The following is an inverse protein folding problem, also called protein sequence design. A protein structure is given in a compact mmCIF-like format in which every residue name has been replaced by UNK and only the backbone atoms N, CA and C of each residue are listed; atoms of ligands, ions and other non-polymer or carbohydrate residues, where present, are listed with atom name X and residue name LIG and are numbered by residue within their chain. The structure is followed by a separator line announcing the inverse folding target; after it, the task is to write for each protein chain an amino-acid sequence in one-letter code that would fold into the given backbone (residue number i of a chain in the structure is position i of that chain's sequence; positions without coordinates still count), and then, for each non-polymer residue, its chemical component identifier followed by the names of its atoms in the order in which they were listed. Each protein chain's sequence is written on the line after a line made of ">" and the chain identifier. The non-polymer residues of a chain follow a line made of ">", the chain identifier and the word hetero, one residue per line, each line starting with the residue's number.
data_IF_315736192379
#
_entry.id   IF_315736192379
#
_cell.length_a   1.000
_cell.length_b   1.000
_cell.length_c   1.000
_cell.angle_alpha   90.00
_cell.angle_beta   90.00
_cell.angle_gamma   90.00
#
_symmetry.space_group_name_H-M   'P 1'
#
loop_
_entity.id
_entity.type
_entity.pdbx_description
1 polymer ?
#
# COMPACT_ATOMS: atom_id res chain seq x y z
N UNK A 1 23.30 -4.38 -24.12
CA UNK A 1 21.89 -4.81 -23.86
C UNK A 1 21.07 -5.28 -25.58
N UNK A 2 20.99 -6.25 -25.79
CA UNK A 2 20.16 -6.03 -27.32
C UNK A 2 18.82 -5.87 -26.65
N UNK A 3 18.42 -4.73 -27.53
CA UNK A 3 16.53 -4.14 -27.57
C UNK A 3 15.73 -5.40 -27.48
N UNK A 4 16.38 -6.55 -28.11
CA UNK A 4 15.62 -7.16 -28.43
C UNK A 4 15.00 -8.20 -27.06
N UNK A 5 15.76 -8.53 -26.00
CA UNK A 5 15.64 -8.74 -24.57
C UNK A 5 15.09 -7.80 -24.31
N UNK A 6 15.14 -6.62 -23.87
CA UNK A 6 14.35 -6.14 -23.14
C UNK A 6 12.99 -5.56 -23.15
N UNK A 7 12.65 -5.81 -24.30
CA UNK A 7 11.14 -5.90 -24.67
C UNK A 7 10.27 -7.00 -23.95
N UNK A 8 10.14 -8.24 -23.75
CA UNK A 8 10.07 -9.34 -23.06
C UNK A 8 10.23 -9.58 -21.80
N UNK A 9 11.45 -8.89 -21.32
CA UNK A 9 11.61 -8.64 -19.93
C UNK A 9 10.71 -7.64 -18.88
N UNK A 10 10.32 -6.32 -20.11
CA UNK A 10 9.43 -5.27 -19.70
C UNK A 10 7.78 -5.77 -19.69
N UNK A 11 7.83 -6.75 -21.01
CA UNK A 11 6.18 -7.70 -20.58
C UNK A 11 6.03 -8.48 -19.42
N UNK A 12 7.04 -9.15 -18.81
CA UNK A 12 6.33 -9.85 -18.09
C UNK A 12 6.93 -9.23 -16.61
N UNK A 13 7.68 -8.25 -16.47
CA UNK A 13 7.67 -7.23 -15.40
C UNK A 13 6.25 -6.22 -15.45
N UNK A 14 5.70 -5.73 -16.62
CA UNK A 14 3.98 -5.52 -16.49
C UNK A 14 3.04 -5.87 -15.91
N UNK A 15 3.16 -7.38 -16.69
CA UNK A 15 1.94 -8.34 -16.01
C UNK A 15 2.48 -9.05 -14.68
N UNK A 16 3.16 -9.32 -13.87
CA UNK A 16 3.77 -9.44 -12.44
C UNK A 16 3.22 -7.89 -11.70
N UNK A 17 3.35 -6.73 -12.45
CA UNK A 17 2.91 -6.05 -11.69
C UNK A 17 1.57 -5.81 -11.25
N UNK A 18 0.67 -6.06 -12.57
CA UNK A 18 -0.24 -5.64 -12.93
C UNK A 18 -1.46 -6.48 -11.84
N UNK A 19 -0.54 -7.52 -11.98
CA UNK A 19 -1.31 -9.12 -10.54
C UNK A 19 -0.89 -8.69 -9.14
N UNK A 20 0.18 -8.32 -9.30
CA UNK A 20 0.55 -7.96 -7.62
C UNK A 20 0.00 -6.46 -7.05
N UNK A 21 0.06 -5.74 -8.17
CA UNK A 21 -0.92 -3.97 -7.85
C UNK A 21 -2.36 -4.86 -7.51
N UNK A 22 -3.05 -5.37 -8.02
CA UNK A 22 -4.06 -5.72 -7.74
C UNK A 22 -4.16 -6.62 -6.08
N UNK A 23 -3.75 -7.67 -6.10
CA UNK A 23 -3.87 -8.36 -4.65
C UNK A 23 -3.38 -7.34 -3.48
N UNK A 24 -2.61 -6.66 -3.84
CA UNK A 24 -1.94 -5.51 -2.68
C UNK A 24 -3.65 -4.97 -2.29
N UNK A 25 -4.23 -4.09 -3.39
CA UNK A 25 -5.30 -3.43 -3.42
C UNK A 25 -6.32 -4.01 -2.26
N UNK A 26 -6.32 -5.35 -2.90
CA UNK A 26 -7.67 -5.98 -2.13
C UNK A 26 -6.74 -6.38 -0.84
N UNK A 27 -5.93 -6.37 -0.31
CA UNK A 27 -5.60 -7.04 1.10
C UNK A 27 -5.53 -5.60 1.83
N UNK A 28 -5.22 -4.24 1.04
CA UNK A 28 -5.27 -3.39 1.75
C UNK A 28 -6.81 -3.41 1.99
N UNK A 29 -7.65 -2.93 1.28
CA UNK A 29 -8.74 -3.13 1.83
C UNK A 29 -9.40 -3.89 2.63
N UNK A 30 -8.78 -4.97 3.07
CA UNK A 30 -9.12 -5.83 4.29
C UNK A 30 -8.73 -5.35 5.13
N UNK A 31 -7.10 -5.09 5.62
CA UNK A 31 -6.67 -4.43 6.74
C UNK A 31 -7.38 -3.53 7.21
N UNK A 32 -7.91 -2.23 6.25
CA UNK A 32 -8.75 -1.34 6.32
C UNK A 32 -9.95 -1.56 6.91
N UNK A 33 -10.64 -2.47 6.84
CA UNK A 33 -11.84 -2.69 7.07
C UNK A 33 -11.86 -3.31 9.04
N UNK A 34 -10.59 -4.44 8.82
CA UNK A 34 -10.01 -4.51 10.28
C UNK A 34 -10.13 -3.61 11.42
N UNK A 35 -8.92 -2.65 10.79
CA UNK A 35 -8.58 -1.74 11.33
C UNK A 35 -9.91 -0.79 12.27
N UNK A 36 -10.65 -0.14 11.00
CA UNK A 36 -12.13 0.18 11.18
C UNK A 36 -13.07 -0.50 12.07
N UNK A 37 -13.08 -1.85 12.01
CA UNK A 37 -13.95 -2.55 12.73
C UNK A 37 -13.31 -2.73 14.31
N UNK A 38 -12.35 -2.64 14.26
CA UNK A 38 -11.53 -2.05 15.84
C UNK A 38 -11.50 -1.22 16.40
N UNK A 39 -11.41 0.04 15.74
CA UNK A 39 -11.38 0.99 15.92
C UNK A 39 -13.33 1.56 16.29
N UNK A 40 -14.08 0.80 15.94
CA UNK A 40 -15.55 1.03 16.05
C UNK A 40 -16.03 0.26 17.27
N UNK A 41 -15.54 -0.78 17.84
CA UNK A 41 -15.33 -1.80 18.95
C UNK A 41 -14.64 -0.97 19.98
N UNK A 42 -13.91 -0.30 20.36
CA UNK A 42 -13.14 0.67 21.04
C UNK A 42 -14.21 1.77 21.39
N UNK A 43 -14.59 2.74 20.25
CA UNK A 43 -15.74 4.01 20.36
C UNK A 43 -16.66 3.21 20.99
N UNK A 44 -17.13 1.86 20.32
CA UNK A 44 -18.29 1.63 21.46
C UNK A 44 -18.40 1.02 22.41
N UNK A 45 -17.43 0.62 23.10
CA UNK A 45 -16.59 0.33 24.56
C UNK A 45 -16.43 1.80 25.30
N UNK A 46 -16.26 2.97 24.47
CA UNK A 46 -15.89 4.31 25.43
C UNK A 46 -17.46 4.52 25.55
N UNK A 47 -18.28 4.78 24.41
CA UNK A 47 -20.25 5.10 24.45
C UNK A 47 -20.76 4.49 25.86
N UNK A 48 -20.38 2.96 26.33
CA UNK A 48 -20.74 2.21 27.14
C UNK A 48 -20.38 2.57 28.98
N UNK A 49 -19.60 3.49 28.66
CA UNK A 49 -18.67 4.13 29.45
C UNK A 49 -17.67 2.52 30.35
N UNK A 50 -17.21 1.84 29.30
CA UNK A 50 -16.40 0.64 30.12
C UNK A 50 -14.84 1.44 30.18
N UNK A 51 -14.22 2.06 29.00
CA UNK A 51 -13.33 2.33 28.94
C UNK A 51 -13.18 3.95 29.09
N UNK A 52 -11.90 5.00 28.89
CA UNK A 52 -11.61 5.75 28.45
C UNK A 52 -10.67 5.66 27.35
N UNK A 53 -10.87 6.76 26.21
CA UNK A 53 -10.28 6.49 25.28
C UNK A 53 -9.35 8.15 24.61
N UNK A 54 -8.16 7.96 24.70
CA UNK A 54 -7.45 9.19 24.34
C UNK A 54 -7.08 9.49 23.03
N UNK A 55 -8.26 10.32 22.72
CA UNK A 55 -8.44 10.65 21.22
C UNK A 55 -6.70 11.49 20.72
N UNK A 56 -5.94 12.45 21.12
CA UNK A 56 -5.07 12.47 20.88
C UNK A 56 -3.62 11.74 19.93
N UNK A 57 -3.62 10.88 21.85
CA UNK A 57 -2.98 9.69 21.49
C UNK A 57 -3.18 8.70 20.00
N UNK A 58 -4.67 8.49 20.24
CA UNK A 58 -5.37 7.67 18.77
C UNK A 58 -4.93 8.53 17.53
N UNK A 59 -5.08 9.78 17.59
CA UNK A 59 -4.56 10.79 16.24
C UNK A 59 -3.45 10.26 16.02
N UNK A 60 -2.32 10.77 16.91
CA UNK A 60 -1.04 10.65 17.13
C UNK A 60 -0.72 8.98 16.53
N UNK A 61 -0.94 8.41 16.81
CA UNK A 61 -0.76 6.80 16.18
C UNK A 61 -1.25 6.61 14.66
N UNK A 62 -2.07 7.10 14.35
CA UNK A 62 -2.74 7.76 12.63
C UNK A 62 -1.95 8.30 11.96
N UNK A 63 -1.31 9.72 12.81
CA UNK A 63 -0.57 9.83 12.31
C UNK A 63 1.02 9.51 11.41
N UNK A 64 1.60 8.75 12.87
CA UNK A 64 2.76 8.03 12.92
C UNK A 64 2.73 6.90 11.70
N UNK A 65 1.52 6.14 11.23
CA UNK A 65 1.34 5.35 10.31
C UNK A 65 1.34 5.81 9.18
N UNK A 66 0.75 6.98 9.04
CA UNK A 66 0.46 7.94 7.41
C UNK A 66 2.26 8.36 6.85
N UNK A 67 2.86 8.63 8.49
CA UNK A 67 4.47 9.31 8.05
C UNK A 67 5.34 8.38 7.30
N UNK A 68 4.56 6.97 8.20
CA UNK A 68 5.92 5.81 7.59
C UNK A 68 5.26 5.11 6.35
N UNK A 69 4.04 5.04 6.08
CA UNK A 69 3.38 5.37 4.42
C UNK A 69 4.89 6.10 3.87
N UNK A 70 4.10 7.26 3.86
CA UNK A 70 5.18 7.96 2.87
C UNK A 70 6.61 8.11 2.69
N UNK A 71 7.00 7.91 3.97
CA UNK A 71 8.71 7.40 4.18
C UNK A 71 8.82 5.89 3.14
N UNK A 72 8.04 5.43 3.30
CA UNK A 72 8.20 3.52 2.26
C UNK A 72 8.11 4.35 1.26
N UNK A 73 7.14 5.08 0.82
CA UNK A 73 6.69 5.53 -0.67
C UNK A 73 7.67 5.97 -1.47
N UNK A 74 8.31 7.34 -0.33
CA UNK A 74 9.41 7.53 -1.16
C UNK A 74 10.90 6.90 -1.10
N UNK A 75 11.03 5.82 -0.62
CA UNK A 75 12.40 5.08 -0.88
C UNK A 75 12.22 4.29 -1.66
N UNK A 76 11.14 3.77 -1.85
CA UNK A 76 10.84 2.48 -2.90
C UNK A 76 10.64 3.66 -4.47
N UNK A 77 10.31 4.33 -4.46
CA UNK A 77 10.26 5.93 -5.97
C UNK A 77 11.72 5.79 -5.76
N UNK A 78 12.86 6.56 -4.67
CA UNK A 78 14.37 5.87 -5.18
C UNK A 78 14.75 4.43 -5.35
N UNK A 79 14.63 3.62 -5.25
CA UNK A 79 14.88 2.25 -6.07
C UNK A 79 14.36 2.14 -6.87
N UNK A 80 13.04 2.34 -7.81
CA UNK A 80 12.75 2.63 -9.15
C UNK A 80 13.08 2.90 -10.36
N UNK A 81 14.41 4.16 -9.82
CA UNK A 81 14.91 5.01 -10.68
C UNK A 81 16.18 4.20 -11.33
N UNK A 82 16.59 3.03 -10.20
CA UNK A 82 17.81 2.67 -10.56
C UNK A 82 17.73 1.24 -11.35
N UNK A 83 16.29 0.09 -11.90
CA UNK A 83 16.63 -1.37 -12.57
C UNK A 83 15.78 -1.17 -13.62
N UNK A 84 16.20 -1.48 -14.83
CA UNK A 84 15.19 -1.24 -16.67
C UNK A 84 14.22 -2.46 -15.99
N UNK A 85 13.91 -3.71 -15.04
CA UNK A 85 12.88 -4.33 -15.09
C UNK A 85 12.15 -3.78 -14.05
N UNK A 86 12.52 -2.70 -13.68
CA UNK A 86 11.45 -1.88 -12.22
C UNK A 86 10.65 -0.85 -12.94
N UNK A 87 10.57 -0.39 -13.96
CA UNK A 87 9.83 0.33 -14.99
C UNK A 87 8.73 -0.30 -15.63
N UNK A 88 8.81 -1.87 -16.00
CA UNK A 88 7.81 -2.52 -16.15
C UNK A 88 6.77 -2.85 -15.38
N UNK A 89 7.59 -3.10 -14.45
CA UNK A 89 6.68 -3.66 -13.13
C UNK A 89 6.07 -2.58 -12.85
N UNK A 90 6.69 -1.30 -12.45
CA UNK A 90 5.99 0.15 -11.47
C UNK A 90 4.78 0.32 -12.39
N UNK A 91 5.03 0.30 -13.73
CA UNK A 91 3.86 0.89 -14.29
C UNK A 91 2.93 -0.09 -14.42
N UNK A 92 2.93 -1.59 -14.31
CA UNK A 92 1.99 -2.90 -14.43
C UNK A 92 1.17 -2.42 -12.68
N UNK A 93 2.06 -2.34 -11.92
CA UNK A 93 1.96 -2.19 -10.64
C UNK A 93 0.80 -0.91 -10.43
N UNK A 94 0.91 0.18 -10.94
CA UNK A 94 0.49 1.26 -10.99
C UNK A 94 -1.20 0.93 -11.23
N UNK A 95 -1.12 0.44 -12.57
CA UNK A 95 -2.68 0.12 -13.16
C UNK A 95 -2.90 -1.10 -12.57
N UNK A 96 -2.39 -1.96 -12.50
CA UNK A 96 -3.71 -3.14 -11.44
C UNK A 96 -3.63 -2.73 -9.95
N UNK A 97 -3.24 -1.76 -9.79
CA UNK A 97 -3.77 -1.03 -8.07
C UNK A 97 -4.58 0.16 -8.87
N UNK A 98 -4.36 0.46 -9.62
CA UNK A 98 -5.73 1.67 -9.52
C UNK A 98 -6.85 0.76 -9.99
N UNK A 99 -6.89 -0.30 -10.52
CA UNK A 99 -8.16 -1.33 -11.16
C UNK A 99 -8.23 -2.04 -10.05
N UNK A 100 -7.45 -2.66 -8.78
CA UNK A 100 -7.96 -3.64 -7.69
C UNK A 100 -9.08 -2.79 -6.93
#
# INVERSE_FOLDING_TARGET
>A
MDILQFLPDLGVGFISGVIVGWGVKVALKIVVALIALYVLSLLYLAKLGVITINKDALLGLLGSVGNSLVYFGGEMVGLIHSISLGTGFVAGFMVGFKKG
#
